data_IF_504917515848
#
_entry.id   IF_504917515848
#
_cell.length_a   1.000
_cell.length_b   1.000
_cell.length_c   1.000
_cell.angle_alpha   90.00
_cell.angle_beta   90.00
_cell.angle_gamma   90.00
#
_symmetry.space_group_name_H-M   'P 1'
#
loop_
_entity.id
_entity.type
_entity.pdbx_description
1 polymer ?
#
# COMPACT_ATOMS: atom_id res chain seq x y z
N UNK A 1 31.86 19.19 33.22
CA UNK A 1 31.64 17.91 33.16
C UNK A 1 30.14 18.10 33.03
N UNK A 2 29.56 17.43 31.68
CA UNK A 2 28.04 17.56 31.51
C UNK A 2 27.41 16.42 32.27
N UNK A 3 26.09 16.50 33.00
CA UNK A 3 25.67 15.64 33.32
C UNK A 3 25.31 14.43 32.88
N UNK A 4 25.59 12.95 33.37
CA UNK A 4 25.39 12.27 32.16
C UNK A 4 24.61 11.28 32.69
N UNK A 5 23.58 10.48 32.67
CA UNK A 5 22.89 9.54 32.96
C UNK A 5 22.46 8.37 32.65
N UNK A 6 22.73 7.02 33.70
CA UNK A 6 22.32 6.02 33.25
C UNK A 6 21.36 5.49 31.92
N UNK A 7 21.15 4.57 31.07
CA UNK A 7 19.95 3.86 30.80
C UNK A 7 18.86 3.87 31.77
N UNK A 8 18.64 3.73 33.07
CA UNK A 8 17.52 3.45 33.77
C UNK A 8 17.35 5.22 34.21
N UNK A 9 18.18 5.91 34.44
CA UNK A 9 17.74 7.50 35.10
C UNK A 9 17.25 7.92 33.84
N UNK A 10 18.02 7.27 32.16
CA UNK A 10 17.76 8.58 31.55
C UNK A 10 15.80 7.89 31.23
N UNK A 11 15.77 6.81 31.27
CA UNK A 11 14.15 6.39 31.31
C UNK A 11 13.43 6.75 31.98
N UNK A 12 13.42 7.09 32.98
CA UNK A 12 12.91 7.98 34.37
C UNK A 12 12.37 8.84 33.82
N UNK A 13 13.60 10.16 33.30
CA UNK A 13 13.36 10.95 33.11
C UNK A 13 11.97 11.63 31.95
N UNK A 14 12.30 10.31 30.96
CA UNK A 14 11.31 10.92 29.32
C UNK A 14 10.34 9.87 30.15
N UNK A 15 10.07 9.20 30.83
CA UNK A 15 8.63 8.64 31.50
C UNK A 15 8.55 7.52 30.42
N UNK A 16 9.65 6.51 30.05
CA UNK A 16 9.70 5.39 29.06
C UNK A 16 10.14 4.15 29.96
N UNK A 17 10.59 3.29 29.06
CA UNK A 17 11.28 1.88 29.56
C UNK A 17 13.06 2.29 29.27
N UNK A 18 13.59 0.95 29.57
CA UNK A 18 15.18 1.30 29.48
C UNK A 18 15.26 0.12 28.29
N UNK A 19 13.70 -1.09 27.82
CA UNK A 19 13.92 -1.40 27.14
C UNK A 19 13.42 -0.66 25.42
N UNK A 20 13.11 0.44 25.83
CA UNK A 20 12.78 1.47 24.59
C UNK A 20 13.74 2.10 24.10
N UNK A 21 14.69 2.17 24.76
CA UNK A 21 16.11 3.11 24.81
C UNK A 21 16.84 2.35 23.79
N UNK A 22 16.97 0.63 24.44
CA UNK A 22 17.52 -0.08 23.80
C UNK A 22 17.27 -0.65 22.81
N UNK A 23 15.95 -0.37 22.32
CA UNK A 23 14.76 -0.74 21.02
C UNK A 23 15.59 0.35 19.76
N UNK A 24 15.59 2.00 20.42
CA UNK A 24 15.51 3.21 19.61
C UNK A 24 17.13 2.86 19.23
N UNK A 25 18.33 2.79 20.21
CA UNK A 25 19.60 2.58 20.06
C UNK A 25 20.27 1.48 18.99
N UNK A 26 19.38 -0.12 19.03
CA UNK A 26 19.37 -0.78 18.01
C UNK A 26 18.44 -0.18 16.63
N UNK A 27 17.49 0.15 16.97
CA UNK A 27 17.30 0.90 15.30
C UNK A 27 18.25 2.34 14.98
N UNK A 28 18.78 2.79 15.41
CA UNK A 28 19.81 4.31 15.26
C UNK A 28 19.16 5.33 15.46
N UNK A 29 17.80 5.32 15.98
CA UNK A 29 16.89 6.58 16.36
C UNK A 29 17.45 7.44 17.46
N UNK A 30 18.10 6.85 18.47
CA UNK A 30 18.47 7.18 19.46
C UNK A 30 19.73 6.75 20.25
N UNK A 31 20.84 6.98 19.84
CA UNK A 31 22.35 6.11 20.22
C UNK A 31 22.84 7.01 21.90
N UNK A 32 23.17 6.10 22.48
CA UNK A 32 23.76 6.95 23.86
C UNK A 32 25.14 7.70 23.16
N UNK A 33 25.18 8.94 24.30
CA UNK A 33 26.54 9.41 24.10
C UNK A 33 27.71 9.63 23.88
N UNK A 34 27.86 8.23 25.13
CA UNK A 34 29.04 7.57 25.22
C UNK A 34 28.48 5.63 26.00
N UNK A 35 29.22 4.75 25.57
CA UNK A 35 28.91 3.25 26.01
C UNK A 35 30.44 3.41 26.59
N UNK A 36 30.59 2.70 27.82
CA UNK A 36 31.30 2.43 28.80
C UNK A 36 32.27 1.08 28.37
N UNK A 37 33.80 0.64 28.74
CA UNK A 37 33.84 -0.17 28.83
C UNK A 37 33.36 -1.55 28.90
N UNK A 38 32.89 -1.40 29.88
CA UNK A 38 31.69 -2.49 30.65
C UNK A 38 30.84 -3.05 29.67
N UNK A 39 30.10 -2.08 28.72
CA UNK A 39 28.94 -1.97 28.16
C UNK A 39 27.71 -1.06 28.16
N UNK A 40 27.82 -0.49 29.39
CA UNK A 40 26.89 0.80 30.00
C UNK A 40 26.98 1.50 28.91
N UNK A 41 25.72 1.88 28.69
CA UNK A 41 25.34 3.45 27.98
C UNK A 41 25.17 4.65 28.99
N UNK A 42 25.74 5.73 28.50
CA UNK A 42 25.70 7.01 28.72
C UNK A 42 24.92 7.52 27.99
N UNK A 43 23.53 8.20 28.82
CA UNK A 43 23.16 9.52 27.83
C UNK A 43 23.38 11.38 28.35
N UNK A 44 23.16 12.21 27.44
CA UNK A 44 23.36 13.50 28.18
C UNK A 44 22.27 14.42 27.96
N UNK A 45 22.16 15.30 28.23
CA UNK A 45 21.05 16.25 28.08
C UNK A 45 20.47 16.67 26.88
N UNK A 46 21.18 16.82 25.76
CA UNK A 46 21.12 17.04 24.81
C UNK A 46 20.23 15.68 24.05
N UNK A 47 20.46 14.02 24.66
CA UNK A 47 19.65 13.42 23.80
C UNK A 47 18.48 13.19 24.53
N UNK A 48 18.43 13.59 25.58
CA UNK A 48 16.86 14.02 26.31
C UNK A 48 16.05 14.66 25.16
N UNK A 49 16.32 16.35 24.57
CA UNK A 49 15.50 16.54 23.47
C UNK A 49 15.46 15.46 22.57
N UNK A 50 15.88 15.27 21.75
CA UNK A 50 16.11 13.80 20.66
C UNK A 50 14.99 12.97 21.04
N UNK A 51 14.81 12.69 22.51
CA UNK A 51 14.21 11.25 22.67
C UNK A 51 12.66 11.95 23.26
N UNK A 52 12.42 13.20 23.92
CA UNK A 52 11.25 13.87 23.83
C UNK A 52 10.44 14.12 22.28
N UNK A 53 11.18 14.53 21.14
CA UNK A 53 10.58 14.74 20.00
C UNK A 53 10.04 13.13 19.48
N UNK A 54 10.88 12.04 19.68
CA UNK A 54 10.68 10.79 19.63
C UNK A 54 9.64 10.24 19.89
N UNK A 55 9.34 10.61 21.19
CA UNK A 55 8.10 10.06 21.99
C UNK A 55 7.10 10.87 21.68
N UNK A 56 7.02 12.51 21.62
CA UNK A 56 6.24 12.99 20.66
C UNK A 56 5.24 12.46 19.35
N UNK A 57 6.31 12.30 18.56
CA UNK A 57 5.86 11.87 17.27
C UNK A 57 5.19 10.34 17.05
N UNK A 58 5.78 9.57 18.52
CA UNK A 58 5.16 8.09 18.26
C UNK A 58 3.72 8.63 19.25
N UNK A 59 3.46 9.10 19.56
CA UNK A 59 1.72 9.63 20.08
C UNK A 59 1.10 10.23 19.41
N UNK A 60 1.73 11.41 18.42
CA UNK A 60 1.04 11.43 17.22
C UNK A 60 0.72 10.20 15.73
N UNK A 61 1.60 9.42 16.01
CA UNK A 61 0.65 8.27 15.65
C UNK A 61 2.03 8.04 14.18
N UNK A 62 3.11 8.64 14.09
CA UNK A 62 4.37 8.45 13.35
C UNK A 62 4.83 6.97 13.22
N UNK A 63 5.49 6.59 12.63
CA UNK A 63 6.10 5.35 12.30
C UNK A 63 7.66 5.84 12.75
N UNK A 64 8.50 4.82 13.27
CA UNK A 64 9.88 4.90 13.81
C UNK A 64 10.71 5.52 12.44
N UNK A 65 10.42 5.58 11.42
CA UNK A 65 11.32 5.59 10.25
C UNK A 65 10.95 7.28 9.84
N UNK A 66 9.87 7.27 9.84
CA UNK A 66 9.34 8.52 9.49
C UNK A 66 9.65 9.36 10.73
N UNK A 67 9.97 8.69 11.48
CA UNK A 67 10.50 9.60 13.13
C UNK A 67 11.93 10.04 12.73
N UNK A 68 12.50 8.96 12.31
CA UNK A 68 13.79 8.99 11.68
C UNK A 68 14.18 10.09 11.04
N UNK A 69 13.44 9.93 9.60
CA UNK A 69 13.76 11.24 8.57
C UNK A 69 13.24 12.56 8.86
N UNK A 70 12.09 12.87 10.00
CA UNK A 70 11.72 14.42 10.43
C UNK A 70 12.55 14.62 11.17
N UNK A 71 13.74 13.57 12.47
CA UNK A 71 14.68 14.14 13.20
C UNK A 71 16.34 14.73 12.13
N UNK A 72 15.72 14.24 11.12
CA UNK A 72 16.91 14.87 9.83
C UNK A 72 16.65 16.40 9.51
N UNK A 73 15.31 16.81 9.36
CA UNK A 73 14.60 17.81 8.77
C UNK A 73 14.62 18.90 9.51
N UNK A 74 14.77 20.02 9.24
CA UNK A 74 14.77 21.62 10.46
C UNK A 74 13.54 22.22 9.61
N UNK A 75 12.52 23.35 10.19
CA UNK A 75 11.62 23.50 9.79
C UNK A 75 10.39 23.93 8.99
N UNK A 76 10.04 24.36 8.08
CA UNK A 76 8.99 24.11 7.19
C UNK A 76 9.23 23.08 6.74
N UNK A 77 9.51 21.57 6.79
CA UNK A 77 9.15 20.83 6.17
C UNK A 77 8.18 19.51 7.26
N UNK A 78 8.54 20.18 8.69
CA UNK A 78 8.13 19.49 9.74
C UNK A 78 6.52 20.04 9.93
N UNK A 79 6.70 20.74 9.70
CA UNK A 79 5.24 21.88 10.26
C UNK A 79 4.21 21.17 8.98
N UNK A 80 4.45 20.61 7.65
CA UNK A 80 3.97 20.14 6.69
C UNK A 80 3.65 18.47 7.33
N UNK A 81 4.48 17.86 7.45
CA UNK A 81 4.41 16.92 8.30
C UNK A 81 3.63 16.86 9.30
N UNK A 82 3.30 17.85 10.33
CA UNK A 82 2.30 17.79 11.66
C UNK A 82 0.91 18.05 10.62
N UNK A 83 0.58 18.95 9.68
CA UNK A 83 -1.05 19.43 8.89
C UNK A 83 -1.13 17.94 8.22
N UNK A 84 -0.46 16.79 7.87
CA UNK A 84 -0.72 15.40 7.14
C UNK A 84 -0.94 15.00 8.23
N UNK A 85 -0.60 14.68 8.94
CA UNK A 85 -0.59 13.46 10.61
C UNK A 85 -1.95 14.37 11.26
N UNK A 86 -2.54 15.83 11.35
CA UNK A 86 -3.64 15.93 11.85
C UNK A 86 -5.03 15.93 10.44
N UNK A 87 -4.50 15.72 9.63
CA UNK A 87 -5.93 15.44 8.33
C UNK A 87 -5.87 14.10 8.31
N UNK A 88 -5.04 13.37 8.19
CA UNK A 88 -5.01 11.93 8.21
C UNK A 88 -5.88 11.71 9.93
N UNK A 89 -5.87 12.00 10.74
CA UNK A 89 -6.10 11.84 11.96
C UNK A 89 -7.96 12.08 11.74
N UNK A 90 -7.90 13.46 11.22
CA UNK A 90 -9.33 14.02 10.78
C UNK A 90 -10.11 12.81 9.89
N UNK A 91 -10.17 12.42 9.15
CA UNK A 91 -10.04 11.63 8.07
C UNK A 91 -10.67 10.43 8.90
N UNK A 92 -9.64 9.35 9.48
CA UNK A 92 -9.86 8.90 10.66
C UNK A 92 -10.91 8.54 11.40
N UNK A 93 -11.28 10.17 12.26
CA UNK A 93 -12.35 10.58 13.17
C UNK A 93 -13.87 10.44 11.88
N UNK A 94 -13.60 11.17 11.05
CA UNK A 94 -14.83 11.32 9.97
C UNK A 94 -15.15 10.06 9.51
N UNK A 95 -14.37 8.81 9.99
CA UNK A 95 -14.77 7.64 9.18
C UNK A 95 -15.19 6.94 10.45
N UNK A 96 -14.80 6.82 11.26
CA UNK A 96 -15.21 6.14 12.74
C UNK A 96 -16.57 6.88 12.87
N UNK A 97 -16.56 8.56 12.85
CA UNK A 97 -17.82 8.74 13.48
C UNK A 97 -19.14 8.25 12.43
N UNK A 98 -18.50 8.04 10.67
CA UNK A 98 -19.68 7.81 10.17
C UNK A 98 -20.43 6.02 10.41
N UNK A 99 -19.27 5.30 10.77
CA UNK A 99 -19.65 3.84 11.79
C UNK A 99 -20.40 4.08 12.48
N UNK A 100 -19.92 5.18 13.91
CA UNK A 100 -20.82 5.52 14.62
C UNK A 100 -22.17 5.39 14.71
N UNK A 101 -22.62 6.67 13.43
CA UNK A 101 -24.14 6.94 13.29
C UNK A 101 -24.30 5.38 12.59
N UNK A 102 -23.39 4.78 11.23
CA UNK A 102 -24.26 3.86 11.49
C UNK A 102 -24.95 2.55 12.03
N UNK A 103 -23.97 2.29 13.53
CA UNK A 103 -24.65 1.33 14.49
C UNK A 103 -25.29 2.34 14.82
N UNK A 104 -25.54 3.22 15.11
CA UNK A 104 -26.74 4.21 16.28
C UNK A 104 -27.80 3.83 15.32
N UNK A 105 -27.86 3.93 14.27
CA UNK A 105 -29.19 4.21 13.01
C UNK A 105 -29.66 2.15 13.31
N UNK A 106 -28.77 1.42 13.33
CA UNK A 106 -29.17 0.02 13.30
C UNK A 106 -29.56 -0.26 14.92
N UNK A 107 -29.08 0.35 15.91
CA UNK A 107 -29.45 -0.21 17.45
C UNK A 107 -31.38 0.84 17.13
N UNK A 108 -31.42 1.78 16.59
CA UNK A 108 -32.72 2.28 16.59
C UNK A 108 -33.83 1.79 15.78
N UNK A 109 -33.24 1.12 14.77
CA UNK A 109 -34.11 -0.21 14.15
C UNK A 109 -34.52 -1.08 14.49
N UNK A 110 -33.48 -1.55 15.68
CA UNK A 110 -33.74 -3.07 16.41
C UNK A 110 -34.99 -2.49 17.41
N UNK A 111 -34.50 -1.11 18.00
CA UNK A 111 -35.76 -0.64 18.81
C UNK A 111 -36.83 -0.56 18.04
N UNK A 112 -36.99 -0.33 17.46
CA UNK A 112 -38.26 -0.26 16.68
C UNK A 112 -39.03 -1.50 16.27
N UNK A 113 -38.40 -2.76 15.99
CA UNK A 113 -39.12 -3.56 15.43
C UNK A 113 -39.10 -3.96 14.18
N UNK A 114 -38.72 -3.33 13.45
CA UNK A 114 -38.87 -3.50 11.98
C UNK A 114 -37.75 -4.08 11.15
N UNK A 115 -38.30 -5.10 10.17
CA UNK A 115 -37.82 -6.67 10.06
C UNK A 115 -36.14 -6.34 8.90
N UNK A 116 -35.57 -6.91 9.75
CA UNK A 116 -34.22 -6.97 9.84
C UNK A 116 -33.06 -6.93 8.54
N UNK A 117 -33.67 -7.74 7.32
CA UNK A 117 -32.54 -8.43 6.59
C UNK A 117 -32.50 -7.23 5.43
N UNK A 118 -33.59 -6.22 5.11
CA UNK A 118 -33.29 -5.72 3.48
C UNK A 118 -32.21 -4.35 3.85
N UNK A 119 -32.56 -3.78 5.42
CA UNK A 119 -32.00 -2.91 5.73
C UNK A 119 -30.28 -2.47 6.14
N UNK A 120 -30.21 -3.74 6.84
CA UNK A 120 -28.25 -4.54 6.77
C UNK A 120 -27.52 -4.06 5.45
N UNK A 121 -28.18 -4.64 4.30
CA UNK A 121 -28.14 -4.44 2.97
C UNK A 121 -27.63 -3.06 2.95
N UNK A 122 -28.62 -2.42 3.02
CA UNK A 122 -28.39 -0.72 2.78
C UNK A 122 -27.79 -0.07 3.33
N UNK A 123 -27.48 -0.30 4.94
CA UNK A 123 -26.23 -0.01 5.91
C UNK A 123 -24.58 -0.63 5.41
N UNK A 124 -24.56 -1.63 5.09
CA UNK A 124 -23.82 -2.20 4.44
C UNK A 124 -23.51 -1.58 3.10
N UNK A 125 -24.29 -1.39 1.88
CA UNK A 125 -24.14 -1.21 1.05
C UNK A 125 -23.51 1.08 1.17
N UNK A 126 -24.10 1.38 1.80
CA UNK A 126 -23.96 3.17 2.54
C UNK A 126 -22.34 3.07 3.06
N UNK A 127 -21.86 2.29 3.48
CA UNK A 127 -20.40 2.05 4.25
C UNK A 127 -19.83 1.03 2.94
N UNK A 128 -19.98 0.57 2.24
CA UNK A 128 -19.41 0.17 1.39
C UNK A 128 -18.97 0.51 0.02
N UNK A 129 -19.78 1.74 -0.05
CA UNK A 129 -18.96 2.78 -1.43
C UNK A 129 -18.06 3.70 -1.48
N UNK A 130 -17.63 3.55 0.36
CA UNK A 130 -16.33 4.28 0.76
C UNK A 130 -15.48 3.48 1.02
N UNK A 131 -15.59 2.24 1.39
CA UNK A 131 -15.12 1.38 2.26
C UNK A 131 -14.53 0.55 1.50
N UNK A 132 -15.10 -0.30 0.00
CA UNK A 132 -15.31 -1.28 -0.66
C UNK A 132 -13.53 -1.28 -1.33
N UNK A 133 -12.91 -0.51 -1.95
CA UNK A 133 -11.86 -0.30 -2.68
C UNK A 133 -10.57 -0.22 -1.25
N UNK A 134 -10.71 0.13 -0.05
CA UNK A 134 -9.78 0.54 1.01
C UNK A 134 -9.72 -0.87 1.89
N UNK A 135 -10.82 -1.53 2.23
CA UNK A 135 -10.47 -2.58 2.57
C UNK A 135 -10.22 -4.01 2.07
N UNK A 136 -10.14 -4.10 0.50
CA UNK A 136 -9.42 -4.74 -0.30
C UNK A 136 -8.40 -4.78 -0.13
N UNK A 137 -7.40 -3.96 0.23
CA UNK A 137 -6.52 -3.64 0.22
C UNK A 137 -5.36 -3.43 1.44
N UNK A 138 -6.74 -3.69 2.06
CA UNK A 138 -6.35 -4.20 3.93
C UNK A 138 -5.81 -5.45 3.50
N UNK A 139 -6.65 -6.50 2.74
CA UNK A 139 -6.47 -7.88 3.03
C UNK A 139 -5.17 -8.14 2.02
N UNK A 140 -3.46 -8.48 2.51
CA UNK A 140 -2.74 -8.68 1.74
C UNK A 140 -3.01 -10.26 0.78
N UNK A 141 -3.90 -10.83 1.54
CA UNK A 141 -4.29 -12.27 1.13
C UNK A 141 -5.36 -12.13 -0.26
N UNK A 142 -6.10 -11.23 -0.32
CA UNK A 142 -6.49 -10.87 -2.01
C UNK A 142 -5.48 -10.79 -2.55
N UNK A 143 -4.83 -9.71 -2.26
CA UNK A 143 -3.36 -9.06 -3.88
C UNK A 143 -2.88 -10.74 -3.46
N UNK A 144 -2.49 -11.42 -2.41
CA UNK A 144 -1.86 -12.63 -3.06
C UNK A 144 -2.26 -13.54 -4.11
N UNK A 145 -3.47 -14.04 -3.90
CA UNK A 145 -4.49 -14.71 -4.19
C UNK A 145 -3.88 -14.24 -6.12
N UNK A 146 -4.31 -12.53 -6.66
CA UNK A 146 -4.13 -12.12 -7.46
C UNK A 146 -2.70 -12.61 -8.14
N UNK A 147 -1.51 -12.75 -6.95
CA UNK A 147 -0.84 -12.57 -7.91
C UNK A 147 -0.05 -14.33 -7.66
N UNK A 148 -0.69 -14.89 -6.93
CA UNK A 148 -0.58 -16.58 -7.61
C UNK A 148 -1.33 -16.97 -8.50
N UNK A 149 -2.30 -16.15 -9.05
CA UNK A 149 -3.46 -16.71 -10.13
C UNK A 149 -1.73 -16.79 -11.79
N UNK A 150 -1.66 -15.34 -11.54
CA UNK A 150 -0.39 -14.70 -12.97
C UNK A 150 0.76 -15.78 -12.68
N UNK A 151 1.24 -15.60 -11.31
CA UNK A 151 2.52 -16.23 -11.44
C UNK A 151 2.95 -18.23 -11.91
N UNK A 152 1.43 -18.32 -11.11
CA UNK A 152 1.09 -20.26 -11.79
C UNK A 152 1.09 -20.14 -12.88
N UNK A 153 0.59 -19.48 -13.47
CA UNK A 153 -0.15 -19.91 -14.87
C UNK A 153 0.23 -19.01 -15.70
N UNK A 154 1.13 -18.03 -15.87
CA UNK A 154 1.91 -17.24 -16.73
C UNK A 154 2.91 -17.90 -17.77
N UNK A 155 2.25 -17.58 -19.26
CA UNK A 155 2.82 -18.24 -20.14
C UNK A 155 4.47 -17.48 -20.65
N UNK A 156 4.65 -16.46 -19.95
CA UNK A 156 5.71 -15.69 -20.01
C UNK A 156 7.17 -15.85 -19.60
N UNK A 157 6.81 -17.08 -18.62
CA UNK A 157 7.77 -17.65 -17.77
C UNK A 157 8.90 -16.71 -17.01
N UNK A 158 8.24 -15.21 -17.09
CA UNK A 158 9.22 -14.41 -16.04
C UNK A 158 8.01 -13.75 -14.91
N UNK A 159 7.71 -13.52 -14.31
CA UNK A 159 6.49 -12.88 -13.40
C UNK A 159 6.54 -11.46 -13.82
N UNK A 160 5.22 -10.73 -13.46
CA UNK A 160 5.41 -9.10 -13.61
C UNK A 160 6.01 -8.28 -12.97
N UNK A 161 6.72 -8.93 -11.61
CA UNK A 161 7.28 -8.17 -11.13
C UNK A 161 8.65 -7.79 -10.77
N UNK A 162 8.88 -9.46 -11.33
CA UNK A 162 10.92 -9.37 -11.86
C UNK A 162 10.65 -8.23 -13.49
N UNK A 163 9.92 -8.48 -14.34
CA UNK A 163 9.81 -7.89 -15.68
C UNK A 163 9.73 -6.40 -15.30
N UNK A 164 8.79 -5.86 -14.23
CA UNK A 164 8.80 -4.21 -13.68
C UNK A 164 10.14 -4.50 -13.18
N UNK A 165 10.71 -4.64 -12.44
CA UNK A 165 12.28 -4.41 -11.68
C UNK A 165 13.20 -4.58 -12.42
N UNK A 166 13.11 -5.35 -13.38
CA UNK A 166 14.40 -5.17 -14.54
C UNK A 166 14.20 -4.06 -15.20
N UNK A 167 13.00 -3.51 -15.72
CA UNK A 167 12.99 -1.82 -16.36
C UNK A 167 13.44 -0.76 -15.99
N UNK A 168 13.07 -0.64 -14.11
CA UNK A 168 14.03 -0.09 -13.60
C UNK A 168 15.39 0.50 -13.73
N UNK A 169 15.83 1.50 -14.11
CA UNK A 169 17.61 1.54 -14.10
C UNK A 169 17.80 2.58 -12.90
N UNK A 170 18.40 1.15 -12.02
CA UNK A 170 19.32 1.98 -11.20
C UNK A 170 20.17 2.69 -11.16
N UNK A 171 20.87 2.32 -12.52
CA UNK A 171 22.18 3.30 -12.87
C UNK A 171 22.97 4.55 -11.82
N UNK A 172 21.70 5.49 -11.62
CA UNK A 172 22.15 6.54 -11.63
C UNK A 172 21.18 6.90 -9.82
N UNK A 173 20.37 5.73 -9.15
CA UNK A 173 19.27 6.33 -8.43
C UNK A 173 20.30 5.50 -7.14
N UNK A 174 19.90 7.24 -6.35
CA UNK A 174 20.75 6.67 -4.54
C UNK A 174 18.95 6.62 -3.70
N UNK A 175 18.45 7.67 -4.13
CA UNK A 175 17.07 7.63 -3.71
C UNK A 175 15.90 7.25 -4.39
N UNK A 176 15.15 5.67 -4.08
CA UNK A 176 14.29 5.64 -4.70
C UNK A 176 12.97 5.68 -3.67
N UNK A 177 11.33 5.80 -4.01
CA UNK A 177 10.29 6.03 -3.67
C UNK A 177 9.31 5.03 -4.72
N UNK A 178 8.89 4.13 -3.68
CA UNK A 178 7.74 3.07 -4.34
C UNK A 178 6.65 4.00 -3.41
N UNK A 179 5.13 4.33 -4.46
CA UNK A 179 3.83 4.26 -3.59
C UNK A 179 2.83 3.39 -4.06
N UNK A 180 2.00 3.14 -3.09
CA UNK A 180 1.51 2.11 -3.48
C UNK A 180 2.21 0.63 -3.69
N UNK A 181 3.56 0.38 -2.35
CA UNK A 181 4.04 -0.49 -2.68
C UNK A 181 3.31 -2.17 -2.60
N UNK A 182 2.12 -2.11 -1.25
CA UNK A 182 1.79 -2.84 -1.17
C UNK A 182 2.22 -3.99 -0.07
N UNK A 183 2.19 -5.67 -0.25
CA UNK A 183 3.19 -6.40 0.53
C UNK A 183 4.46 -6.28 0.27
N UNK A 184 5.30 -5.09 -0.82
CA UNK A 184 6.70 -5.21 -1.05
C UNK A 184 7.16 -6.62 -1.88
N UNK A 185 6.12 -6.96 -2.80
CA UNK A 185 5.96 -7.48 -4.08
C UNK A 185 7.65 -7.37 -5.05
N UNK A 186 7.54 -6.20 -5.43
CA UNK A 186 8.68 -5.54 -6.34
C UNK A 186 9.93 -6.11 -5.75
N UNK A 187 10.09 -5.83 -4.51
CA UNK A 187 11.24 -6.14 -4.05
C UNK A 187 12.04 -7.62 -3.48
N UNK A 188 10.54 -8.35 -3.38
CA UNK A 188 11.00 -9.68 -2.89
C UNK A 188 12.02 -10.83 -3.89
N UNK A 189 13.21 -11.00 -3.30
CA UNK A 189 13.61 -12.01 -4.39
C UNK A 189 14.33 -11.11 -5.41
N UNK A 190 14.95 -9.88 -5.35
CA UNK A 190 15.47 -8.95 -5.73
C UNK A 190 17.17 -8.63 -5.71
N UNK A 191 18.14 -8.71 -6.49
CA UNK A 191 19.31 -9.48 -6.30
C UNK A 191 19.56 -7.66 -6.75
N UNK A 192 19.96 -6.51 -5.66
CA UNK A 192 20.55 -5.30 -5.76
C UNK A 192 21.29 -4.78 -4.99
N UNK A 193 22.07 -4.65 -5.28
CA UNK A 193 23.14 -3.78 -4.11
C UNK A 193 22.45 -2.46 -3.47
N UNK A 194 21.90 -2.81 -2.68
CA UNK A 194 20.93 -1.25 -1.69
C UNK A 194 22.42 -0.61 -0.82
N UNK A 195 23.60 -1.65 -0.59
CA UNK A 195 24.29 -0.59 0.37
C UNK A 195 24.24 0.90 0.55
N UNK A 196 24.33 1.69 -1.16
CA UNK A 196 24.09 2.78 -0.67
C UNK A 196 22.94 3.53 -1.53
N UNK A 197 22.24 2.91 -1.31
CA UNK A 197 20.85 3.18 -1.52
C UNK A 197 19.87 3.61 -0.67
N UNK A 198 19.46 4.62 -0.83
CA UNK A 198 17.85 4.54 -0.04
C UNK A 198 16.05 4.43 -0.63
N UNK A 199 16.06 3.68 -0.42
CA UNK A 199 14.78 2.43 -0.61
C UNK A 199 13.42 2.88 0.17
N UNK A 200 12.33 3.80 -0.06
CA UNK A 200 11.34 4.20 0.20
C UNK A 200 10.08 3.34 -0.31
N UNK A 201 9.35 2.85 0.90
CA UNK A 201 8.29 2.01 0.66
C UNK A 201 6.86 2.30 1.02
N UNK A 202 5.85 3.00 0.55
CA UNK A 202 5.14 3.34 0.89
C UNK A 202 3.74 2.59 0.63
N UNK A 203 2.43 2.92 1.30
CA UNK A 203 1.24 2.48 1.11
C UNK A 203 -0.07 3.24 2.20
N UNK A 204 -1.06 3.24 1.35
CA UNK A 204 -1.91 4.01 2.55
C UNK A 204 -2.42 3.54 3.23
N UNK A 205 -2.47 1.77 3.31
CA UNK A 205 -2.77 1.16 3.90
C UNK A 205 -1.34 0.86 5.05
N UNK A 206 -1.56 0.62 6.49
CA UNK A 206 -0.78 0.21 7.46
C UNK A 206 -0.96 -1.42 7.61
N UNK A 207 -1.75 -1.86 7.30
CA UNK A 207 -1.50 -3.57 7.29
C UNK A 207 -0.96 -4.13 5.67
N UNK A 208 -0.47 -3.11 4.95
CA UNK A 208 -0.08 -3.79 3.80
C UNK A 208 1.43 -3.47 4.03
N UNK A 209 1.90 -2.41 4.83
CA UNK A 209 3.47 -1.59 5.18
C UNK A 209 3.73 -2.73 6.20
N UNK A 210 2.70 -3.67 7.50
CA UNK A 210 2.92 -4.28 7.98
C UNK A 210 3.89 -5.79 7.49
N UNK A 211 2.87 -6.36 6.69
CA UNK A 211 3.02 -7.10 6.18
C UNK A 211 4.15 -7.27 4.89
N UNK A 212 4.65 -6.04 4.60
CA UNK A 212 6.18 -5.59 3.39
C UNK A 212 7.02 -5.92 4.87
N UNK A 213 7.37 -5.65 5.96
CA UNK A 213 7.72 -5.50 7.01
C UNK A 213 8.59 -6.90 7.44
N UNK A 214 7.27 -7.37 7.92
CA UNK A 214 7.64 -9.09 7.75
C UNK A 214 8.21 -9.71 6.65
N UNK A 215 8.18 -9.37 5.40
CA UNK A 215 8.68 -9.95 4.47
C UNK A 215 9.71 -9.36 3.88
N UNK A 216 10.47 -8.36 4.10
CA UNK A 216 11.49 -7.58 3.59
C UNK A 216 12.63 -7.21 4.86
N UNK A 217 13.69 -7.12 4.10
CA UNK A 217 15.00 -6.83 5.53
C UNK A 217 14.26 -5.63 6.09
N UNK A 218 14.24 -5.27 6.77
CA UNK A 218 13.95 -3.70 7.55
C UNK A 218 15.17 -2.86 7.69
N UNK A 219 16.67 -3.47 7.48
CA UNK A 219 17.75 -2.81 7.18
C UNK A 219 17.91 -2.10 6.41
N UNK A 220 17.66 -2.34 5.26
CA UNK A 220 17.37 -2.49 3.74
C UNK A 220 16.07 -0.82 3.28
N UNK A 221 15.31 -1.19 3.81
CA UNK A 221 14.45 -0.62 3.71
C UNK A 221 13.50 0.65 4.71
N UNK A 222 12.75 1.52 3.91
CA UNK A 222 12.33 2.55 4.93
C UNK A 222 10.66 2.09 4.77
N UNK A 223 10.31 1.85 5.58
CA UNK A 223 8.29 1.69 5.20
C UNK A 223 7.63 2.84 6.44
N UNK A 224 6.67 3.29 5.27
CA UNK A 224 6.02 4.47 5.51
C UNK A 224 4.47 4.46 5.35
N UNK A 225 3.46 4.96 5.69
CA UNK A 225 2.08 4.90 5.56
C UNK A 225 1.52 6.46 5.15
N UNK A 226 1.27 6.64 4.08
CA UNK A 226 0.82 8.09 3.68
C UNK A 226 -0.10 7.92 2.49
N UNK A 227 -0.85 8.97 1.83
CA UNK A 227 -1.40 9.14 0.69
C UNK A 227 -0.99 9.56 -0.35
N UNK A 228 -0.91 9.05 -1.65
CA UNK A 228 -0.31 9.83 -2.62
C UNK A 228 -0.31 10.56 -3.08
N UNK A 229 -1.33 11.27 -2.89
CA UNK A 229 -1.90 12.84 -2.68
C UNK A 229 -1.01 14.01 -2.32
N UNK A 230 -0.50 13.31 -0.98
CA UNK A 230 0.68 14.33 -0.26
C UNK A 230 1.82 13.21 0.37
N UNK A 231 2.87 13.41 -0.31
CA UNK A 231 3.84 12.91 0.24
C UNK A 231 4.92 13.40 0.60
N UNK A 232 5.11 13.16 2.03
CA UNK A 232 6.11 13.82 3.08
C UNK A 232 6.91 14.02 2.95
N UNK A 233 7.64 14.60 2.08
CA UNK A 233 8.73 14.48 1.31
C UNK A 233 8.79 15.96 0.62
N UNK A 234 10.09 16.70 1.02
CA UNK A 234 10.42 17.97 0.28
C UNK A 234 10.57 18.03 -1.47
N UNK A 235 10.80 18.86 -2.00
CA UNK A 235 10.50 18.66 -3.82
C UNK A 235 11.82 18.42 -4.08
N UNK A 236 11.94 17.65 -4.91
CA UNK A 236 13.44 17.34 -5.60
C UNK A 236 14.35 16.34 -4.61
N UNK A 237 13.62 15.65 -4.13
CA UNK A 237 14.40 14.61 -3.01
C UNK A 237 14.51 13.45 -3.96
N UNK A 238 13.72 12.93 -4.53
CA UNK A 238 14.09 11.49 -4.91
C UNK A 238 15.14 11.58 -6.48
N UNK A 239 15.61 10.63 -7.15
CA UNK A 239 16.11 9.92 -8.14
C UNK A 239 15.20 9.57 -9.04
N UNK A 240 14.32 8.44 -8.44
CA UNK A 240 13.12 8.00 -9.26
C UNK A 240 12.48 7.90 -8.28
N UNK A 241 10.86 7.47 -9.12
CA UNK A 241 9.58 6.90 -8.03
C UNK A 241 8.91 5.65 -8.97
N UNK A 242 8.15 4.76 -8.02
CA UNK A 242 7.41 3.74 -9.11
C UNK A 242 6.23 3.98 -8.51
N UNK A 243 4.78 3.99 -9.20
CA UNK A 243 3.32 4.04 -8.65
C UNK A 243 3.02 2.79 -9.59
N UNK A 244 2.92 1.52 -8.59
CA UNK A 244 2.94 0.42 -9.46
C UNK A 244 1.45 -0.09 -9.10
N UNK A 245 0.26 0.15 -10.34
CA UNK A 245 -1.36 -0.13 -9.92
C UNK A 245 -1.76 0.85 -9.07
N UNK A 246 -1.66 1.97 -8.45
CA UNK A 246 -2.01 2.53 -8.01
C UNK A 246 -2.83 3.90 -8.29
N UNK A 247 -2.33 4.36 -9.33
CA UNK A 247 -2.64 5.76 -9.67
C UNK A 247 -4.19 5.79 -10.44
N UNK A 248 -5.02 4.58 -10.62
CA UNK A 248 -6.05 4.28 -11.10
C UNK A 248 -7.49 4.55 -10.09
N UNK A 249 -6.96 4.04 -8.43
CA UNK A 249 -7.53 4.10 -7.56
C UNK A 249 -7.29 5.75 -6.50
N UNK A 250 -6.49 7.07 -7.42
CA UNK A 250 -7.13 7.58 -7.17
C UNK A 250 -8.55 8.81 -7.61
N UNK A 251 -9.52 9.35 -6.85
CA UNK A 251 -10.28 10.36 -7.58
C UNK A 251 -9.98 11.76 -8.15
N UNK A 252 -8.88 12.13 -7.80
CA UNK A 252 -7.48 12.83 -9.14
C UNK A 252 -6.61 12.43 -9.06
N UNK A 253 -5.55 12.09 -10.48
CA UNK A 253 -4.47 11.30 -11.25
C UNK A 253 -3.97 12.15 -11.00
N UNK A 254 -4.37 13.74 -11.33
CA UNK A 254 -3.58 14.81 -11.47
C UNK A 254 -2.80 15.29 -10.48
N UNK A 255 -3.71 15.24 -9.16
CA UNK A 255 -3.48 16.00 -7.94
C UNK A 255 -1.95 14.92 -7.57
N UNK A 256 -2.15 13.18 -7.57
CA UNK A 256 -1.19 12.61 -7.18
C UNK A 256 0.04 12.57 -7.97
N UNK A 257 -0.11 12.66 -9.63
CA UNK A 257 1.00 13.35 -10.32
C UNK A 257 1.80 14.13 -10.33
N UNK A 258 1.13 14.95 -9.48
CA UNK A 258 1.74 16.56 -9.15
C UNK A 258 3.35 16.05 -7.90
N UNK A 259 2.13 15.62 -6.76
CA UNK A 259 2.72 15.26 -6.00
C UNK A 259 4.45 14.32 -6.27
N UNK A 260 3.97 13.18 -7.45
CA UNK A 260 5.00 12.30 -8.10
C UNK A 260 6.04 13.66 -8.56
N UNK A 261 6.05 14.28 -9.33
CA UNK A 261 6.67 15.38 -9.99
C UNK A 261 7.39 16.24 -9.00
N UNK A 262 6.23 16.54 -7.95
CA UNK A 262 7.17 17.79 -6.94
C UNK A 262 8.20 17.01 -6.25
N UNK A 263 8.36 15.29 -5.52
CA UNK A 263 8.96 15.13 -4.72
C UNK A 263 10.18 14.27 -5.79
N UNK A 264 10.01 14.35 -6.88
CA UNK A 264 11.39 14.01 -7.94
C UNK A 264 12.29 15.16 -8.46
N UNK A 265 13.30 14.67 -8.68
CA UNK A 265 14.24 15.80 -8.98
C UNK A 265 14.12 16.06 -10.51
N UNK A 266 14.71 17.21 -11.24
CA UNK A 266 14.47 17.30 -12.53
C UNK A 266 15.90 16.36 -12.85
N UNK A 267 14.97 15.71 -14.07
CA UNK A 267 15.27 14.34 -14.64
C UNK A 267 15.07 13.17 -14.04
N UNK A 268 14.98 13.28 -12.96
CA UNK A 268 13.86 11.77 -12.47
C UNK A 268 13.00 10.87 -12.84
N UNK A 269 13.27 10.27 -12.97
CA UNK A 269 12.29 8.92 -13.69
C UNK A 269 11.38 8.81 -12.98
N UNK A 270 9.98 8.69 -13.34
CA UNK A 270 8.69 8.09 -12.83
C UNK A 270 8.39 6.70 -13.71
N UNK A 271 8.22 5.47 -12.89
CA UNK A 271 7.98 4.32 -13.10
C UNK A 271 6.27 4.06 -13.27
N UNK A 272 5.47 4.15 -13.73
CA UNK A 272 4.04 3.83 -13.75
C UNK A 272 3.66 2.62 -14.22
N UNK A 273 2.49 2.02 -13.81
CA UNK A 273 2.16 0.61 -14.44
C UNK A 273 0.35 1.00 -14.07
N UNK A 274 -0.36 0.18 -15.24
CA UNK A 274 -1.68 0.25 -15.38
C UNK A 274 -1.94 -0.69 -16.19
N UNK A 275 -3.36 -1.35 -16.45
CA UNK A 275 -3.81 -1.71 -17.15
C UNK A 275 -5.08 -1.38 -18.13
N UNK A 276 -4.74 -1.88 -19.43
CA UNK A 276 -6.05 -2.02 -19.96
C UNK A 276 -7.30 -1.93 -20.18
N UNK A 277 -8.59 -1.98 -20.48
CA UNK A 277 -9.76 -2.18 -21.00
C UNK A 277 -10.09 -3.52 -21.50
N UNK A 278 -9.05 -4.10 -21.82
CA UNK A 278 -8.94 -6.07 -22.10
C UNK A 278 -8.60 -6.74 -21.12
N UNK A 279 -7.52 -6.13 -19.96
CA UNK A 279 -7.36 -6.76 -18.99
C UNK A 279 -8.26 -7.69 -18.52
N UNK A 280 -8.00 -9.14 -18.64
CA UNK A 280 -8.48 -10.02 -17.84
C UNK A 280 -10.05 -10.54 -18.22
N UNK A 281 -10.44 -10.03 -19.62
CA UNK A 281 -11.52 -9.72 -20.20
C UNK A 281 -12.46 -10.88 -20.48
N UNK A 282 -11.29 -12.33 -20.97
CA UNK A 282 -12.15 -13.33 -20.91
C UNK A 282 -12.94 -14.38 -19.74
N UNK A 283 -12.55 -13.67 -18.38
CA UNK A 283 -12.86 -14.07 -17.12
C UNK A 283 -14.35 -13.33 -17.00
N UNK A 284 -14.28 -11.95 -17.25
CA UNK A 284 -15.85 -11.30 -17.34
C UNK A 284 -16.09 -11.77 -17.92
N UNK A 285 -16.38 -12.65 -19.59
CA UNK A 285 -17.47 -12.87 -20.17
C UNK A 285 -17.52 -14.38 -19.22
N UNK A 286 -16.45 -15.02 -18.95
CA UNK A 286 -16.58 -16.58 -18.37
C UNK A 286 -17.76 -16.65 -17.34
N UNK A 287 -17.63 -15.80 -16.13
CA UNK A 287 -18.58 -14.95 -15.00
C UNK A 287 -20.31 -14.90 -15.61
N UNK A 288 -20.47 -14.14 -16.84
CA UNK A 288 -21.21 -13.87 -17.29
C UNK A 288 -22.39 -14.53 -18.65
N UNK A 289 -21.08 -16.08 -18.94
CA UNK A 289 -21.74 -16.74 -19.20
C UNK A 289 -22.82 -17.98 -18.21
N UNK A 290 -21.75 -18.10 -17.02
CA UNK A 290 -22.73 -18.39 -16.24
C UNK A 290 -24.08 -17.68 -15.35
N UNK A 291 -23.74 -16.28 -15.30
CA UNK A 291 -24.83 -15.74 -14.78
C UNK A 291 -24.63 -14.09 -15.11
N UNK A 292 -25.18 -13.61 -15.99
CA UNK A 292 -25.53 -12.53 -16.94
C UNK A 292 -25.12 -10.96 -15.85
N UNK A 293 -25.75 -11.01 -14.68
CA UNK A 293 -25.94 -10.29 -13.59
C UNK A 293 -24.37 -9.88 -13.03
N UNK A 294 -23.72 -11.11 -13.08
CA UNK A 294 -22.72 -10.90 -12.53
C UNK A 294 -21.51 -9.72 -13.16
N UNK A 295 -21.02 -8.49 -12.35
CA UNK A 295 -19.98 -7.77 -12.67
C UNK A 295 -18.43 -7.72 -11.81
N UNK A 296 -17.36 -8.10 -12.42
CA UNK A 296 -16.33 -8.09 -11.53
C UNK A 296 -15.54 -7.01 -11.06
N UNK A 297 -15.97 -5.67 -11.66
CA UNK A 297 -15.70 -4.71 -10.79
C UNK A 297 -16.97 -3.35 -11.16
N UNK A 298 -16.99 -3.34 -10.31
CA UNK A 298 -18.15 -1.74 -9.43
C UNK A 298 -17.76 -0.52 -10.40
N UNK A 299 -16.35 -0.31 -10.67
CA UNK A 299 -15.96 1.30 -10.94
C UNK A 299 -14.96 0.52 -12.39
N UNK A 300 -15.05 1.15 -13.74
CA UNK A 300 -14.08 0.76 -14.47
C UNK A 300 -12.61 1.71 -14.43
N UNK A 301 -11.44 1.09 -13.72
CA UNK A 301 -10.61 1.46 -12.68
C UNK A 301 -9.42 2.32 -14.06
N UNK A 302 -9.15 1.13 -15.66
CA UNK A 302 -8.83 2.03 -16.79
C UNK A 302 -9.38 2.93 -17.46
N UNK A 303 -10.32 3.79 -16.98
CA UNK A 303 -11.18 4.94 -17.12
C UNK A 303 -10.67 5.99 -16.64
N UNK A 304 -9.74 5.63 -15.11
CA UNK A 304 -9.17 7.11 -14.49
C UNK A 304 -7.67 7.15 -15.03
N UNK A 305 -7.04 6.06 -14.96
CA UNK A 305 -5.52 5.44 -15.53
C UNK A 305 -5.41 4.22 -15.71
N UNK A 306 -5.16 4.37 -16.90
CA UNK A 306 -5.00 3.27 -18.11
C UNK A 306 -4.21 2.93 -18.89
N UNK A 307 -3.64 2.12 -19.90
CA UNK A 307 -2.94 2.08 -20.58
C UNK A 307 -3.28 3.14 -22.12
N UNK A 308 -4.92 3.19 -22.54
CA UNK A 308 -5.27 4.06 -23.25
C UNK A 308 -5.41 5.66 -22.77
N UNK A 309 -5.31 5.92 -21.61
CA UNK A 309 -5.34 7.34 -21.44
C UNK A 309 -4.15 7.86 -20.84
N UNK A 310 -2.95 6.75 -19.86
CA UNK A 310 -2.67 7.12 -19.17
C UNK A 310 -1.34 8.30 -19.69
N UNK A 311 -1.03 7.92 -20.57
CA UNK A 311 0.11 9.08 -21.70
C UNK A 311 -0.71 10.55 -21.56
N UNK A 312 -1.46 10.65 -21.59
CA UNK A 312 -2.44 12.02 -21.49
C UNK A 312 -2.33 12.58 -20.59
N UNK A 313 -2.47 12.17 -19.36
CA UNK A 313 -2.51 12.13 -18.20
C UNK A 313 -0.91 12.52 -17.35
N UNK A 314 -0.08 11.87 -18.13
CA UNK A 314 1.44 11.61 -17.80
C UNK A 314 2.07 13.10 -18.68
N UNK A 315 1.43 13.34 -19.63
CA UNK A 315 2.47 14.81 -20.45
C UNK A 315 1.82 15.59 -20.01
N UNK A 316 1.05 16.15 -19.07
CA UNK A 316 0.78 17.31 -18.14
C UNK A 316 1.95 17.37 -17.09
N UNK A 317 2.86 16.37 -16.92
CA UNK A 317 3.39 16.29 -15.53
C UNK A 317 5.08 16.26 -16.08
N UNK A 318 5.30 15.38 -17.04
CA UNK A 318 6.60 14.58 -17.53
C UNK A 318 6.98 14.65 -18.64
N UNK A 319 8.10 14.44 -18.94
CA UNK A 319 8.82 14.53 -20.10
C UNK A 319 9.25 13.60 -20.84
N UNK A 320 9.31 12.82 -22.36
CA UNK A 320 10.17 11.65 -22.37
C UNK A 320 9.55 10.60 -22.17
N UNK A 321 8.24 9.90 -22.30
CA UNK A 321 7.22 9.30 -21.75
C UNK A 321 7.36 7.93 -22.94
N UNK A 322 7.87 6.97 -22.11
CA UNK A 322 8.09 5.76 -22.97
C UNK A 322 6.97 4.89 -22.59
N UNK A 323 6.20 3.82 -23.56
CA UNK A 323 5.33 2.94 -23.30
C UNK A 323 5.50 1.39 -23.07
N UNK A 324 6.04 0.73 -22.11
CA UNK A 324 6.56 -0.56 -22.50
C UNK A 324 5.28 -1.58 -22.35
N UNK A 325 4.80 -2.15 -23.25
CA UNK A 325 3.80 -3.38 -22.80
C UNK A 325 4.39 -4.42 -22.17
N UNK A 326 4.02 -4.78 -21.20
CA UNK A 326 3.92 -6.33 -20.92
C UNK A 326 2.86 -7.57 -21.35
N UNK A 327 2.82 -8.25 -22.18
CA UNK A 327 2.10 -9.13 -23.09
C UNK A 327 2.30 -10.76 -21.92
N UNK A 328 1.00 -11.32 -21.61
CA UNK A 328 1.28 -12.67 -21.07
C UNK A 328 -0.16 -13.18 -21.53
N UNK A 329 -0.30 -14.30 -21.59
CA UNK A 329 -1.23 -14.88 -21.37
C UNK A 329 -1.33 -16.26 -20.35
N UNK A 330 -2.29 -16.29 -19.45
CA UNK A 330 -2.42 -17.26 -18.50
C UNK A 330 -3.38 -18.77 -18.40
N UNK A 331 -2.64 -19.72 -18.83
CA UNK A 331 -3.48 -21.16 -19.11
C UNK A 331 -4.07 -21.48 -17.59
N UNK A 332 -4.94 -21.09 -17.30
CA UNK A 332 -5.67 -21.75 -15.80
C UNK A 332 -6.32 -23.28 -16.19
N UNK A 333 -5.60 -23.86 -14.99
CA UNK A 333 -6.14 -26.01 -15.21
C UNK A 333 -6.78 -26.32 -14.01
N UNK A 334 -6.69 -25.05 -12.75
CA UNK A 334 -7.24 -25.13 -11.70
C UNK A 334 -8.62 -24.28 -11.41
N UNK A 335 -9.47 -24.98 -11.58
CA UNK A 335 -11.23 -24.25 -11.00
C UNK A 335 -11.21 -23.68 -9.96
N UNK A 336 -10.62 -23.71 -8.86
CA UNK A 336 -10.56 -23.50 -7.23
C UNK A 336 -9.55 -22.10 -7.36
N UNK A 337 -8.33 -22.14 -8.14
CA UNK A 337 -7.45 -20.94 -8.29
C UNK A 337 -7.87 -19.78 -8.79
N UNK A 338 -9.00 -20.21 -9.79
CA UNK A 338 -9.80 -19.26 -11.05
C UNK A 338 -11.15 -18.73 -9.91
N UNK A 339 -12.03 -19.52 -9.44
CA UNK A 339 -12.74 -19.10 -8.46
C UNK A 339 -12.55 -18.46 -7.73
N UNK A 340 -11.34 -18.73 -6.64
CA UNK A 340 -10.48 -17.79 -5.78
C UNK A 340 -10.17 -15.99 -6.34
N UNK A 341 -9.39 -16.11 -7.63
CA UNK A 341 -9.02 -14.91 -8.32
C UNK A 341 -10.43 -14.16 -8.38
N UNK A 342 -12.02 -14.87 -8.81
CA UNK A 342 -12.89 -14.07 -9.17
C UNK A 342 -13.90 -13.51 -8.00
N UNK A 343 -13.51 -14.50 -6.78
CA UNK A 343 -14.27 -13.96 -5.37
C UNK A 343 -13.23 -12.86 -4.96
N UNK A 344 -12.03 -13.22 -5.36
CA UNK A 344 -11.12 -11.44 -5.17
C UNK A 344 -11.23 -10.45 -5.67
N UNK A 345 -12.39 -10.46 -6.76
CA UNK A 345 -12.64 -8.94 -7.44
C UNK A 345 -13.66 -8.18 -6.71
N UNK A 346 -13.49 -7.16 -7.54
CA UNK A 346 -13.87 -5.63 -7.15
C UNK A 346 -15.83 -5.46 -6.85
N UNK A 347 -16.04 -6.65 -7.40
CA UNK A 347 -17.49 -6.32 -7.83
C UNK A 347 -18.64 -7.09 -7.28
N UNK A 348 -20.37 -7.53 -7.80
CA UNK A 348 -21.37 -8.44 -7.27
C UNK A 348 -20.64 -9.76 -6.96
N UNK A 349 -19.88 -10.35 -7.19
CA UNK A 349 -19.68 -11.63 -7.78
C UNK A 349 -19.87 -12.66 -6.39
N UNK A 350 -18.96 -11.84 -5.39
CA UNK A 350 -19.29 -12.79 -4.07
C UNK A 350 -20.81 -13.07 -3.53
N UNK A 351 -21.82 -12.28 -3.65
CA UNK A 351 -23.20 -11.89 -3.60
C UNK A 351 -23.78 -12.98 -4.61
N UNK A 352 -23.22 -12.78 -5.47
CA UNK A 352 -24.12 -13.25 -6.55
C UNK A 352 -24.16 -15.37 -6.75
N UNK A 353 -22.28 -15.68 -6.21
CA UNK A 353 -22.05 -16.90 -5.86
C UNK A 353 -22.60 -17.52 -4.55
N UNK A 354 -23.32 -16.59 -3.44
CA UNK A 354 -23.67 -17.02 -2.72
C UNK A 354 -24.86 -18.05 -2.80
N UNK A 355 -24.76 -19.29 -2.05
CA UNK A 355 -25.45 -20.63 -2.42
C UNK A 355 -25.81 -21.25 -3.52
N UNK A 356 -24.87 -20.88 -4.48
CA UNK A 356 -24.56 -21.55 -6.05
C UNK A 356 -22.93 -21.68 -6.14
N UNK A 357 -21.94 -21.46 -5.21
CA UNK A 357 -21.02 -21.56 -5.54
C UNK A 357 -20.66 -23.06 -5.97
N UNK A 358 -20.93 -24.13 -5.63
CA UNK A 358 -20.71 -25.41 -6.40
C UNK A 358 -20.94 -25.59 -7.44
N UNK A 359 -22.25 -25.07 -8.28
CA UNK A 359 -22.61 -24.90 -9.40
C UNK A 359 -21.85 -24.27 -10.27
N UNK A 360 -21.76 -23.11 -9.39
CA UNK A 360 -20.42 -22.05 -10.89
C UNK A 360 -19.13 -23.04 -10.48
N UNK A 361 -18.93 -24.12 -9.53
CA UNK A 361 -17.40 -24.05 -9.60
C UNK A 361 -16.91 -26.11 -10.67
N UNK A 362 -18.75 -26.30 -10.63
CA UNK A 362 -18.88 -27.41 -11.93
C UNK A 362 -18.60 -26.87 -12.71
N UNK A 363 -19.52 -25.71 -13.50
CA UNK A 363 -19.57 -25.34 -14.64
C UNK A 363 -17.65 -24.48 -15.29
N UNK A 364 -16.84 -23.97 -14.43
CA UNK A 364 -15.27 -24.09 -14.50
C UNK A 364 -15.18 -25.49 -15.01
N UNK A 365 -15.29 -26.54 -14.07
CA UNK A 365 -14.78 -28.12 -14.38
C UNK A 365 -14.81 -28.49 -15.48
N UNK A 366 -16.39 -27.89 -16.07
CA UNK A 366 -16.98 -28.60 -17.35
C UNK A 366 -15.92 -27.85 -18.65
N UNK A 367 -16.14 -26.53 -18.13
CA UNK A 367 -15.34 -25.93 -19.16
C UNK A 367 -13.61 -26.24 -19.39
N UNK A 368 -13.01 -26.29 -18.10
CA UNK A 368 -11.79 -27.07 -18.16
C UNK A 368 -11.72 -28.34 -18.91
N UNK A 369 -12.31 -29.41 -18.73
CA UNK A 369 -12.42 -30.53 -19.09
C UNK A 369 -12.76 -30.25 -20.99
N UNK A 370 -13.76 -29.34 -21.44
CA UNK A 370 -13.94 -29.24 -22.69
C UNK A 370 -12.70 -28.74 -23.77
N UNK A 371 -12.33 -27.97 -22.82
CA UNK A 371 -11.19 -27.27 -23.20
C UNK A 371 -9.88 -27.63 -22.63
N UNK A 372 -9.54 -28.54 -22.12
CA UNK A 372 -8.28 -28.46 -21.09
C UNK A 372 -7.58 -27.80 -20.36
N UNK A 373 -7.78 -26.45 -20.75
CA UNK A 373 -7.46 -25.41 -19.81
C UNK A 373 -8.57 -23.81 -19.48
N UNK A 374 -8.40 -23.04 -19.33
CA UNK A 374 -9.18 -21.46 -19.33
C UNK A 374 -8.14 -20.41 -19.96
N UNK A 375 -8.14 -20.05 -20.94
CA UNK A 375 -7.22 -19.11 -21.62
C UNK A 375 -7.35 -17.47 -21.43
N UNK A 376 -7.08 -16.92 -20.46
CA UNK A 376 -6.74 -15.43 -20.03
C UNK A 376 -5.84 -14.80 -20.60
#
# INVERSE_FOLDING_TARGET
MSETYTTGQFAALARTTSRTLRFYDQKGLLKPSAVQPNGYRRYEKKDLVKLQKILLFRTLGFSLDEISYLLLEEGEDLAASFLMQSRMLKERIDHLNSIREAINTYIRLLENGQQEEARILDLLNLLAEDSQLLEQYRSAKNLEIRINLHSKYSEKGKDWFAWLFDNIDFSKVNRFLEVGAGSGQLWKNRTLDLRHREIFLSDISEGMMEDARNSLPEDLYSFMTFPLQKIPFRSSYFDAAAANHVLFYLNDVDEGLTELARVLKPGGMLYASAYGKNHMKEITQLVQEFDPTITLSSVPLYERFGIENGRSHLEGHFEDIEFLPYQDSLKVTDPHDLADYILSCHGNQAEKLVGCYNEFLDFLKTRMAEQGCIVI
#
